data_IF_698285782951
#
_entry.id   IF_698285782951
#
_cell.length_a   1.000
_cell.length_b   1.000
_cell.length_c   1.000
_cell.angle_alpha   90.00
_cell.angle_beta   90.00
_cell.angle_gamma   90.00
#
_symmetry.space_group_name_H-M   'P 1'
#
loop_
_entity.id
_entity.type
_entity.pdbx_description
1 polymer ?
#
# COMPACT_ATOMS: atom_id res chain seq x y z
N UNK A 1 -0.69 -4.42 -0.17
CA UNK A 1 -0.27 -5.76 -0.60
C UNK A 1 0.85 -5.65 -2.00
N UNK A 2 0.78 -6.70 -2.26
CA UNK A 2 1.58 -7.08 -3.30
C UNK A 2 1.63 -6.42 -4.71
N UNK A 3 2.55 -6.50 -5.47
CA UNK A 3 1.81 -6.00 -7.12
C UNK A 3 0.72 -6.45 -7.77
N UNK A 4 0.11 -7.50 -7.26
CA UNK A 4 -1.49 -7.98 -7.89
C UNK A 4 -2.35 -6.73 -7.47
N UNK A 5 -2.41 -6.30 -6.76
CA UNK A 5 -3.15 -5.32 -6.83
C UNK A 5 -3.39 -4.20 -8.14
N UNK A 6 -4.78 -4.19 -8.18
CA UNK A 6 -4.60 -2.60 -9.58
C UNK A 6 -4.98 -1.62 -8.39
N UNK A 7 -4.08 -0.60 -8.33
CA UNK A 7 -4.02 0.60 -7.37
C UNK A 7 -5.55 0.85 -8.18
N UNK A 8 -5.62 1.09 -9.33
CA UNK A 8 -6.60 1.99 -10.10
C UNK A 8 -7.87 1.58 -9.71
N UNK A 9 -8.04 -0.01 -10.16
CA UNK A 9 -9.27 -0.29 -9.47
C UNK A 9 -10.08 0.12 -8.23
N UNK A 10 -8.84 -0.12 -6.86
CA UNK A 10 -9.18 0.18 -5.49
C UNK A 10 -9.44 1.55 -5.67
N UNK A 11 -8.69 2.77 -6.53
CA UNK A 11 -8.90 3.68 -6.15
C UNK A 11 -10.79 4.10 -6.71
N UNK A 12 -10.85 4.07 -7.86
CA UNK A 12 -12.41 3.87 -8.12
C UNK A 12 -13.51 3.28 -7.50
N UNK A 13 -13.01 2.42 -6.26
CA UNK A 13 -13.85 1.79 -5.28
C UNK A 13 -13.61 2.83 -4.15
N UNK A 14 -13.01 3.87 -3.74
CA UNK A 14 -12.97 5.12 -3.01
C UNK A 14 -12.06 3.78 -1.28
N UNK A 15 -11.54 2.62 -1.90
CA UNK A 15 -10.63 1.59 -0.86
C UNK A 15 -9.32 2.27 -0.24
N UNK A 16 -9.24 2.01 0.88
CA UNK A 16 -7.35 2.68 1.25
C UNK A 16 -6.70 1.32 1.03
N UNK A 17 -5.67 1.63 0.29
CA UNK A 17 -4.68 0.90 -0.42
C UNK A 17 -3.43 1.19 -0.90
N UNK A 18 -2.54 0.41 -0.32
CA UNK A 18 -1.09 0.61 -0.57
C UNK A 18 -0.31 -0.66 -1.56
N UNK A 19 0.31 -0.54 -2.49
CA UNK A 19 0.78 -1.66 -3.08
C UNK A 19 2.71 -1.49 -2.64
N UNK A 20 3.27 -2.22 -2.33
CA UNK A 20 4.31 -2.83 -2.22
C UNK A 20 5.23 -3.65 -3.19
N UNK A 21 6.44 -2.90 -3.80
CA UNK A 21 7.16 -3.71 -5.03
C UNK A 21 8.17 -4.70 -4.51
N UNK A 22 8.35 -5.68 -5.15
CA UNK A 22 9.53 -6.68 -4.95
C UNK A 22 9.39 -7.56 -3.87
N UNK A 23 7.83 -8.18 -3.75
CA UNK A 23 7.52 -9.06 -2.75
C UNK A 23 7.53 -10.45 -3.22
N UNK A 24 8.48 -11.27 -2.48
CA UNK A 24 8.10 -12.69 -2.82
C UNK A 24 7.60 -13.45 -1.63
N UNK A 25 7.44 -13.11 -0.83
CA UNK A 25 7.15 -13.61 0.77
C UNK A 25 5.96 -12.14 1.78
N UNK A 26 5.28 -13.67 2.67
CA UNK A 26 4.71 -12.15 3.33
C UNK A 26 5.10 -10.79 3.91
N UNK A 27 6.43 -11.81 4.46
CA UNK A 27 7.33 -10.66 5.56
C UNK A 27 7.74 -9.39 4.48
N UNK A 28 8.14 -9.79 2.91
CA UNK A 28 8.39 -8.39 1.91
C UNK A 28 7.15 -7.44 2.20
N UNK A 29 6.23 -8.27 2.08
CA UNK A 29 5.30 -6.86 2.52
C UNK A 29 5.16 -5.88 3.55
N UNK A 30 5.45 -6.35 4.58
CA UNK A 30 5.43 -5.85 5.57
C UNK A 30 7.04 -4.86 5.72
N UNK A 31 7.92 -5.33 5.53
CA UNK A 31 9.40 -4.75 5.24
C UNK A 31 9.59 -3.86 4.16
N UNK A 32 9.21 -4.43 2.74
CA UNK A 32 9.00 -3.82 1.82
C UNK A 32 8.64 -2.01 1.75
N UNK A 33 8.75 -1.20 0.56
CA UNK A 33 8.73 -0.09 0.22
C UNK A 33 7.46 -0.10 -0.53
N UNK A 34 6.60 0.99 -0.17
CA UNK A 34 4.80 1.31 -1.02
C UNK A 34 5.70 1.73 -2.25
N UNK A 35 5.23 1.61 -3.51
CA UNK A 35 5.37 1.87 -5.23
C UNK A 35 4.32 2.39 -5.03
N UNK A 36 2.75 2.13 -4.69
CA UNK A 36 1.67 3.04 -5.08
C UNK A 36 0.46 3.19 -3.65
N UNK A 37 -0.07 4.03 -4.10
CA UNK A 37 -1.07 4.57 -2.85
C UNK A 37 -2.51 4.85 -3.98
N UNK A 38 -3.56 4.46 -2.59
CA UNK A 38 -4.97 5.19 -3.33
C UNK A 38 -4.85 6.55 -2.68
N UNK A 39 -6.16 7.49 -3.41
CA UNK A 39 -5.66 8.79 -2.42
C UNK A 39 -6.41 8.77 -1.11
N UNK A 40 -6.92 7.53 -1.01
CA UNK A 40 -7.80 7.39 0.59
C UNK A 40 -6.77 7.16 1.30
N UNK A 41 -5.66 6.41 1.03
CA UNK A 41 -4.40 6.04 1.70
C UNK A 41 -3.58 6.88 2.08
N UNK A 42 -3.51 8.12 1.16
CA UNK A 42 -2.60 9.30 1.44
C UNK A 42 -3.48 10.22 1.97
N UNK A 43 -4.67 10.31 1.90
CA UNK A 43 -5.53 11.24 3.24
C UNK A 43 -5.14 10.62 5.12
N UNK A 44 -4.98 9.22 4.69
CA UNK A 44 -4.21 8.69 6.13
C UNK A 44 -2.79 8.91 6.44
N UNK A 45 -2.18 10.18 5.82
CA UNK A 45 -1.07 9.82 5.68
C UNK A 45 0.30 8.87 5.63
N UNK A 46 -0.56 7.91 4.18
CA UNK A 46 0.38 7.02 3.59
C UNK A 46 1.08 7.41 2.32
N UNK A 47 2.26 7.75 2.59
CA UNK A 47 3.13 8.05 1.23
C UNK A 47 3.95 6.96 0.80
N UNK A 48 4.66 7.28 -0.36
CA UNK A 48 5.36 6.38 -0.94
C UNK A 48 6.85 6.02 -0.83
N UNK A 49 7.34 5.35 -0.84
CA UNK A 49 8.62 5.39 0.16
C UNK A 49 8.00 4.23 1.47
N UNK A 50 7.30 4.64 2.27
CA UNK A 50 6.96 4.36 3.67
C UNK A 50 6.80 2.32 3.22
N UNK A 51 7.84 2.07 4.59
CA UNK A 51 7.17 0.33 4.67
C UNK A 51 6.15 0.32 5.04
N UNK A 52 5.52 -1.18 4.31
CA UNK A 52 4.14 -1.59 4.48
C UNK A 52 3.60 -1.38 5.87
N UNK A 53 4.20 -1.95 6.53
CA UNK A 53 4.13 -1.99 8.02
C UNK A 53 3.83 -1.05 8.88
N UNK A 54 4.22 0.16 8.43
CA UNK A 54 4.23 1.96 8.63
C UNK A 54 3.22 2.04 7.70
N UNK A 55 2.81 1.80 6.69
CA UNK A 55 1.21 1.79 6.18
C UNK A 55 -0.03 0.85 6.93
N UNK A 56 0.30 0.06 7.35
CA UNK A 56 -0.75 -1.14 7.63
C UNK A 56 -0.89 -0.27 9.28
N UNK A 57 -0.14 0.41 9.70
CA UNK A 57 -0.49 0.79 11.13
C UNK A 57 -1.63 2.14 10.75
N UNK A 58 -1.34 2.71 9.87
CA UNK A 58 -1.75 3.94 9.20
C UNK A 58 -3.49 3.63 8.96
N UNK A 59 -3.92 2.20 8.53
CA UNK A 59 -5.06 1.74 7.88
C UNK A 59 -5.86 0.95 8.76
N UNK A 60 -5.53 0.98 10.39
CA UNK A 60 -6.50 0.61 11.04
C UNK A 60 -6.55 2.00 11.93
#
# INVERSE_FOLDING_TARGET
MCGFLNVEVAEGFGVAAAVVGGVKNFDDVLSGQIKAVTSKAKSLGIELGMSGLEALKRML
#
